data_IF_936154188127
#
_entry.id   IF_936154188127
#
_cell.length_a   1.000
_cell.length_b   1.000
_cell.length_c   1.000
_cell.angle_alpha   90.00
_cell.angle_beta   90.00
_cell.angle_gamma   90.00
#
_symmetry.space_group_name_H-M   'P 1'
#
loop_
_entity.id
_entity.type
_entity.pdbx_description
1 polymer ?
#
# COMPACT_ATOMS: atom_id res chain seq x y z
N UNK A 1 -12.38 -5.06 34.55
CA UNK A 1 -13.46 -4.34 33.42
C UNK A 1 -12.97 -3.22 32.82
N UNK A 2 -11.85 -3.76 31.98
CA UNK A 2 -10.53 -2.69 31.26
C UNK A 2 -11.65 -1.59 30.33
N UNK A 3 -11.47 -0.43 30.58
CA UNK A 3 -11.96 0.39 29.07
C UNK A 3 -11.23 0.70 27.72
N UNK A 4 -11.71 0.11 26.78
CA UNK A 4 -11.30 0.06 25.50
C UNK A 4 -10.00 1.42 25.02
N UNK A 5 -9.62 0.80 24.62
CA UNK A 5 -8.61 2.19 23.93
C UNK A 5 -9.25 2.76 22.76
N UNK A 6 -8.81 4.01 22.41
CA UNK A 6 -8.97 5.21 21.87
C UNK A 6 -9.04 4.70 20.78
N UNK A 7 -8.36 3.89 19.82
CA UNK A 7 -8.45 3.48 18.48
C UNK A 7 -9.09 2.10 18.81
N UNK A 8 -10.43 1.93 19.29
CA UNK A 8 -11.47 1.18 18.94
C UNK A 8 -12.40 1.72 19.11
N UNK A 9 -12.28 2.89 19.94
CA UNK A 9 -13.74 3.93 19.75
C UNK A 9 -14.00 4.30 18.26
N UNK A 10 -12.62 4.54 17.52
CA UNK A 10 -12.40 5.55 16.47
C UNK A 10 -13.03 3.96 15.29
N UNK A 11 -12.31 3.00 15.58
CA UNK A 11 -12.53 1.48 14.58
C UNK A 11 -13.97 1.62 14.72
N UNK A 12 -14.58 1.33 15.49
CA UNK A 12 -16.10 1.42 15.86
C UNK A 12 -16.87 2.56 15.01
N UNK A 13 -16.47 3.79 15.19
CA UNK A 13 -17.18 4.89 14.30
C UNK A 13 -16.89 4.54 12.65
N UNK A 14 -15.79 4.76 12.56
CA UNK A 14 -15.42 4.26 11.15
C UNK A 14 -15.62 2.64 10.64
N UNK A 15 -16.43 2.24 11.21
CA UNK A 15 -17.36 0.81 10.82
C UNK A 15 -15.77 -0.26 10.45
N UNK A 16 -14.33 0.19 11.10
CA UNK A 16 -13.46 -1.24 10.23
C UNK A 16 -13.55 -2.04 11.71
N UNK A 17 -14.33 -2.44 12.46
CA UNK A 17 -14.48 -3.57 13.63
C UNK A 17 -14.43 -4.44 12.68
N UNK A 18 -14.02 -5.85 12.73
CA UNK A 18 -15.12 -7.34 12.19
C UNK A 18 -16.30 -7.07 13.58
N UNK A 19 -17.26 -8.21 12.72
CA UNK A 19 -18.21 -7.82 13.29
C UNK A 19 -18.74 -8.36 14.90
N UNK A 20 -17.74 -9.16 15.15
CA UNK A 20 -17.20 -10.06 16.30
C UNK A 20 -17.40 -9.25 17.25
N UNK A 21 -15.92 -8.07 16.96
CA UNK A 21 -15.89 -7.22 17.56
C UNK A 21 -16.33 -5.97 18.12
N UNK A 22 -17.17 -5.74 16.78
CA UNK A 22 -18.18 -4.54 17.00
C UNK A 22 -19.41 -4.93 17.95
N UNK A 23 -19.40 -6.41 18.16
CA UNK A 23 -20.78 -6.89 18.92
C UNK A 23 -20.43 -6.87 20.37
N UNK A 24 -19.01 -7.22 20.76
CA UNK A 24 -18.34 -7.07 22.15
C UNK A 24 -18.41 -5.65 22.63
N UNK A 25 -17.66 -4.67 21.38
CA UNK A 25 -17.68 -3.12 21.97
C UNK A 25 -19.35 -2.67 22.15
N UNK A 26 -19.96 -3.53 21.42
CA UNK A 26 -21.70 -2.49 21.90
C UNK A 26 -21.31 -3.16 23.17
N UNK A 27 -21.94 -4.48 23.61
CA UNK A 27 -21.95 -5.15 25.05
C UNK A 27 -21.10 -4.31 26.16
N UNK A 28 -19.74 -3.54 25.69
CA UNK A 28 -19.07 -2.60 26.41
C UNK A 28 -19.85 -1.27 26.87
N UNK A 29 -20.57 -0.48 25.97
CA UNK A 29 -20.94 0.50 25.49
C UNK A 29 -22.25 0.39 26.32
N UNK A 30 -22.47 -0.53 26.86
CA UNK A 30 -24.19 -1.07 26.96
C UNK A 30 -23.72 -1.18 28.94
N UNK A 31 -22.66 -1.16 29.23
CA UNK A 31 -22.43 -1.64 30.68
C UNK A 31 -21.21 -0.41 31.13
N UNK A 32 -20.73 0.62 30.24
CA UNK A 32 -19.72 1.86 30.45
C UNK A 32 -20.47 2.81 30.51
N UNK A 33 -20.95 3.67 31.02
CA UNK A 33 -21.09 5.16 30.64
C UNK A 33 -20.09 6.03 30.11
N UNK A 34 -19.11 6.25 30.96
CA UNK A 34 -17.74 6.52 30.36
C UNK A 34 -17.20 6.29 29.04
N UNK A 35 -17.06 5.48 28.32
CA UNK A 35 -16.87 5.53 26.92
C UNK A 35 -18.56 5.59 25.79
N UNK A 36 -19.65 5.23 26.56
CA UNK A 36 -20.37 5.99 25.75
C UNK A 36 -20.32 7.46 25.53
N UNK A 37 -20.35 8.20 26.48
CA UNK A 37 -20.33 9.67 27.05
C UNK A 37 -18.64 9.94 25.98
N UNK A 38 -17.77 9.42 25.99
CA UNK A 38 -16.18 9.41 24.99
C UNK A 38 -16.87 9.16 23.41
N UNK A 39 -18.01 8.54 22.99
CA UNK A 39 -18.26 8.12 21.50
C UNK A 39 -19.81 9.22 21.56
N UNK A 40 -20.60 9.65 22.79
CA UNK A 40 -20.91 10.80 22.10
C UNK A 40 -20.68 12.01 21.49
N UNK A 41 -19.33 12.30 22.39
CA UNK A 41 -18.83 13.55 22.03
C UNK A 41 -17.97 13.63 20.90
N UNK A 42 -17.10 12.52 20.66
CA UNK A 42 -16.86 12.06 19.12
C UNK A 42 -17.73 11.96 17.76
N UNK A 43 -18.96 11.92 18.36
CA UNK A 43 -20.14 11.96 17.45
C UNK A 43 -20.56 13.43 16.87
N UNK A 44 -20.76 14.29 18.00
CA UNK A 44 -20.81 15.59 17.71
C UNK A 44 -20.15 16.36 17.37
N UNK A 45 -18.50 16.02 17.64
CA UNK A 45 -17.24 16.32 16.64
C UNK A 45 -18.04 16.30 15.39
N UNK A 46 -17.53 14.81 14.58
CA UNK A 46 -17.85 14.08 13.54
C UNK A 46 -19.00 15.32 12.79
N UNK A 47 -20.12 15.29 13.72
CA UNK A 47 -21.57 16.13 13.03
C UNK A 47 -21.14 17.78 12.46
N UNK A 48 -20.19 17.94 13.30
CA UNK A 48 -19.89 19.86 13.16
C UNK A 48 -19.32 19.98 12.17
N UNK A 49 -17.82 18.85 12.19
CA UNK A 49 -17.18 18.63 11.04
C UNK A 49 -17.47 18.51 9.63
N UNK A 50 -18.87 17.96 9.47
CA UNK A 50 -19.54 17.53 8.55
C UNK A 50 -20.23 18.79 7.98
N UNK A 51 -21.19 19.84 8.91
CA UNK A 51 -21.67 21.17 8.75
C UNK A 51 -20.64 22.11 7.91
N UNK A 52 -19.35 21.71 8.03
CA UNK A 52 -18.39 22.54 7.48
C UNK A 52 -18.51 22.87 5.42
N UNK A 53 -18.76 23.91 4.83
CA UNK A 53 -18.39 23.67 3.85
C UNK A 53 -17.86 23.21 3.27
N UNK A 54 -18.32 22.59 1.99
CA UNK A 54 -17.48 21.39 1.24
C UNK A 54 -16.39 22.79 0.06
N UNK A 55 -15.18 22.11 0.10
CA UNK A 55 -14.49 23.01 -0.81
C UNK A 55 -14.99 22.97 -2.22
N UNK A 56 -14.94 24.20 -2.56
CA UNK A 56 -15.34 24.20 -4.26
C UNK A 56 -14.22 23.41 -4.79
N UNK A 57 -14.17 22.20 -5.90
CA UNK A 57 -13.32 21.75 -6.63
C UNK A 57 -13.24 22.96 -7.79
N UNK A 58 -11.63 23.28 -8.68
CA UNK A 58 -12.24 24.00 -9.49
C UNK A 58 -12.24 22.91 -10.65
N UNK A 59 -12.74 22.08 -10.81
CA UNK A 59 -12.75 21.17 -12.08
C UNK A 59 -13.88 20.43 -11.63
N UNK A 60 -15.01 19.71 -12.59
CA UNK A 60 -15.84 18.59 -12.32
C UNK A 60 -15.16 17.07 -11.85
N UNK A 61 -14.98 16.90 -10.75
CA UNK A 61 -14.19 15.94 -10.19
C UNK A 61 -15.29 14.65 -10.43
N UNK A 62 -16.73 14.60 -10.55
CA UNK A 62 -17.83 13.76 -10.97
C UNK A 62 -17.54 13.29 -12.33
N UNK A 63 -17.73 14.04 -13.11
CA UNK A 63 -17.22 13.72 -14.65
C UNK A 63 -16.27 13.10 -14.42
N UNK A 64 -15.15 13.39 -14.63
CA UNK A 64 -13.42 12.73 -14.20
C UNK A 64 -13.76 11.01 -14.02
N UNK A 65 -14.69 11.07 -12.18
CA UNK A 65 -14.24 9.85 -11.66
C UNK A 65 -15.66 8.88 -12.76
N UNK A 66 -16.64 9.34 -12.96
CA UNK A 66 -17.19 8.61 -14.19
C UNK A 66 -16.53 8.32 -15.32
N UNK A 67 -16.10 9.06 -16.16
CA UNK A 67 -15.17 8.76 -17.20
C UNK A 67 -14.07 7.45 -16.63
N UNK A 68 -13.08 7.73 -15.48
CA UNK A 68 -12.83 6.59 -15.14
C UNK A 68 -12.99 4.93 -14.56
N UNK A 69 -14.32 5.17 -14.41
CA UNK A 69 -15.13 4.36 -13.60
C UNK A 69 -15.58 3.14 -15.12
N UNK A 70 -16.53 4.10 -15.88
CA UNK A 70 -16.23 3.75 -17.49
C UNK A 70 -15.33 2.95 -18.21
N UNK A 71 -14.36 3.94 -18.14
CA UNK A 71 -12.88 3.14 -18.74
C UNK A 71 -12.84 1.80 -18.18
N UNK A 72 -12.85 1.72 -16.69
CA UNK A 72 -11.86 0.38 -15.92
C UNK A 72 -13.05 -0.55 -16.16
N UNK A 73 -14.01 -0.36 -16.08
CA UNK A 73 -15.20 -1.24 -16.84
C UNK A 73 -15.60 -1.84 -17.84
N UNK A 74 -14.02 -1.07 -18.80
CA UNK A 74 -14.34 -1.53 -20.34
C UNK A 74 -13.62 -3.48 -20.31
N UNK A 75 -13.87 -4.10 -20.76
CA UNK A 75 -13.50 -4.96 -21.21
C UNK A 75 -11.65 -4.86 -21.81
N UNK A 76 -10.68 -5.57 -21.80
CA UNK A 76 -9.57 -5.45 -22.64
C UNK A 76 -9.88 -5.56 -23.89
N UNK A 77 -9.45 -5.56 -24.79
CA UNK A 77 -9.44 -5.95 -26.09
C UNK A 77 -8.97 -7.31 -26.11
N UNK A 78 -10.05 -8.43 -26.79
CA UNK A 78 -9.80 -9.62 -27.35
C UNK A 78 -8.47 -9.66 -28.26
N UNK A 79 -7.44 -10.41 -27.69
CA UNK A 79 -6.48 -10.29 -28.12
C UNK A 79 -6.61 -11.65 -28.80
N UNK A 80 -6.38 -11.40 -30.35
CA UNK A 80 -6.09 -13.36 -30.93
C UNK A 80 -5.41 -13.74 -30.47
N UNK A 81 -5.80 -15.49 -30.41
CA UNK A 81 -4.65 -16.53 -30.18
C UNK A 81 -3.91 -16.53 -31.13
N UNK A 82 -3.35 -16.15 -32.15
CA UNK A 82 -2.67 -15.76 -33.10
C UNK A 82 -1.55 -14.52 -33.01
N UNK A 83 -2.00 -13.67 -32.35
CA UNK A 83 -1.38 -12.58 -32.16
C UNK A 83 -0.34 -12.83 -30.66
N UNK A 84 -1.32 -13.45 -30.07
CA UNK A 84 -0.96 -14.11 -28.67
C UNK A 84 0.51 -14.71 -28.67
N UNK A 85 0.65 -15.33 -29.95
CA UNK A 85 1.88 -16.51 -30.18
C UNK A 85 2.91 -15.87 -30.91
N UNK A 86 2.35 -15.13 -31.88
CA UNK A 86 3.17 -14.30 -32.72
C UNK A 86 4.55 -13.73 -32.63
N UNK A 87 4.18 -12.52 -31.73
CA UNK A 87 5.52 -11.54 -31.02
C UNK A 87 5.87 -12.24 -29.58
N UNK A 88 5.29 -13.11 -28.96
CA UNK A 88 6.32 -13.24 -27.61
C UNK A 88 7.12 -14.36 -28.15
N UNK A 89 6.90 -15.46 -29.41
CA UNK A 89 7.53 -16.77 -29.14
C UNK A 89 9.10 -16.11 -30.20
N UNK A 90 8.91 -15.53 -30.76
CA UNK A 90 10.00 -14.53 -31.18
C UNK A 90 11.07 -14.05 -29.88
N UNK A 91 10.62 -13.40 -28.99
CA UNK A 91 11.42 -12.56 -28.08
C UNK A 91 11.95 -13.52 -27.18
N UNK A 92 11.60 -15.19 -26.90
CA UNK A 92 11.45 -16.00 -26.25
C UNK A 92 12.69 -16.59 -26.71
N UNK A 93 12.92 -16.97 -28.31
CA UNK A 93 13.97 -18.09 -29.22
C UNK A 93 14.76 -16.62 -28.72
N UNK A 94 15.09 -15.47 -28.92
CA UNK A 94 16.17 -14.74 -29.25
C UNK A 94 16.99 -14.38 -27.17
N UNK A 95 16.04 -14.43 -26.71
CA UNK A 95 16.37 -14.58 -25.25
C UNK A 95 17.08 -15.87 -24.89
N UNK A 96 16.99 -17.11 -25.63
CA UNK A 96 18.01 -18.19 -25.04
C UNK A 96 18.92 -18.31 -25.90
N UNK A 97 18.74 -17.66 -27.58
CA UNK A 97 20.46 -17.71 -27.72
C UNK A 97 20.94 -16.63 -27.66
N UNK A 98 20.86 -15.43 -26.85
CA UNK A 98 21.44 -14.56 -26.54
C UNK A 98 22.01 -15.53 -25.36
N UNK A 99 21.45 -15.42 -24.36
CA UNK A 99 21.33 -16.51 -23.16
C UNK A 99 23.00 -17.49 -23.15
N UNK A 100 22.31 -18.68 -24.02
CA UNK A 100 23.47 -19.36 -24.39
C UNK A 100 24.74 -18.63 -25.18
N UNK A 101 24.73 -17.38 -26.29
CA UNK A 101 25.98 -17.26 -26.25
C UNK A 101 27.09 -16.18 -25.72
N UNK A 102 26.01 -15.73 -24.44
CA UNK A 102 26.69 -15.27 -23.92
C UNK A 102 27.35 -16.09 -22.45
N UNK A 103 26.74 -17.04 -21.99
CA UNK A 103 26.93 -18.08 -20.98
C UNK A 103 28.64 -18.81 -21.89
N UNK A 104 28.08 -19.13 -22.89
CA UNK A 104 29.67 -19.86 -23.61
C UNK A 104 31.00 -18.75 -23.92
N UNK A 105 30.67 -17.35 -23.77
CA UNK A 105 31.50 -16.66 -23.85
C UNK A 105 31.90 -16.15 -22.05
N UNK A 106 31.20 -16.55 -21.55
CA UNK A 106 31.97 -16.32 -20.10
C UNK A 106 32.67 -17.81 -18.90
N UNK A 107 32.53 -18.79 -19.85
CA UNK A 107 32.93 -20.14 -19.80
C UNK A 107 34.42 -20.19 -20.38
N UNK A 108 34.71 -19.31 -21.74
CA UNK A 108 35.78 -18.86 -21.47
C UNK A 108 36.31 -18.69 -20.66
N UNK A 109 38.30 -18.78 -20.24
CA UNK A 109 38.72 -18.00 -18.97
C UNK A 109 38.97 -16.61 -18.88
N UNK A 110 38.10 -15.89 -18.35
CA UNK A 110 38.46 -14.60 -18.38
C UNK A 110 39.06 -13.99 -17.47
N UNK A 111 40.20 -13.33 -17.60
CA UNK A 111 41.18 -12.87 -17.23
C UNK A 111 40.65 -12.03 -15.73
N UNK A 112 40.51 -11.65 -14.36
CA UNK A 112 39.83 -11.47 -12.86
C UNK A 112 40.10 -10.19 -13.49
N UNK A 113 38.94 -9.39 -13.58
CA UNK A 113 39.24 -7.84 -13.18
C UNK A 113 38.95 -7.90 -11.62
N UNK A 114 39.45 -6.60 -11.45
CA UNK A 114 39.57 -5.94 -9.78
C UNK A 114 38.53 -5.48 -9.76
N UNK A 115 38.44 -5.80 -8.06
CA UNK A 115 36.86 -5.37 -7.26
C UNK A 115 36.37 -4.52 -7.52
N UNK A 116 35.28 -3.62 -8.24
CA UNK A 116 35.06 -2.38 -8.70
C UNK A 116 34.33 -2.12 -6.96
N UNK A 117 34.25 -0.91 -6.19
CA UNK A 117 33.98 -0.10 -5.29
C UNK A 117 32.95 -0.14 -5.53
N UNK A 118 31.50 -0.42 -4.81
CA UNK A 118 30.29 0.03 -4.93
C UNK A 118 30.37 0.73 -3.82
N UNK A 119 30.10 2.54 -4.20
CA UNK A 119 29.91 3.42 -3.16
C UNK A 119 28.50 3.31 -2.77
N UNK A 120 27.84 2.43 -1.30
CA UNK A 120 26.50 2.37 -1.23
C UNK A 120 26.04 3.82 -1.33
N UNK A 121 25.19 3.97 -1.60
CA UNK A 121 23.86 5.64 -1.62
C UNK A 121 23.08 5.75 -0.95
N UNK A 122 22.92 4.67 0.03
CA UNK A 122 22.40 4.71 0.76
C UNK A 122 23.03 4.04 2.64
N UNK A 123 23.99 4.61 2.95
CA UNK A 123 24.23 4.60 4.24
C UNK A 123 23.48 5.72 4.99
N UNK A 124 23.17 4.85 6.63
CA UNK A 124 22.51 5.63 7.53
C UNK A 124 23.24 7.20 8.14
N UNK A 125 23.92 7.91 7.15
CA UNK A 125 24.59 8.80 7.56
C UNK A 125 24.48 10.16 6.71
N UNK A 126 23.59 11.01 7.20
CA UNK A 126 23.27 12.06 6.61
C UNK A 126 23.65 12.97 5.45
N UNK A 127 22.50 13.76 4.46
CA UNK A 127 21.87 14.44 4.71
C UNK A 127 20.68 13.74 3.68
N UNK A 128 20.49 12.24 3.69
CA UNK A 128 19.68 11.44 3.04
C UNK A 128 18.81 10.74 3.67
N UNK A 129 19.09 10.51 5.20
CA UNK A 129 17.86 9.70 6.47
C UNK A 129 16.91 10.13 6.55
N UNK A 130 15.86 9.20 6.26
CA UNK A 130 14.85 9.47 6.85
C UNK A 130 14.27 8.99 8.18
N UNK A 131 15.25 8.38 9.41
CA UNK A 131 15.36 8.67 10.63
C UNK A 131 16.75 8.31 10.96
N UNK A 132 16.34 9.38 12.52
CA UNK A 132 17.10 9.57 12.88
C UNK A 132 18.26 7.88 14.09
N UNK A 133 17.26 7.32 14.08
CA UNK A 133 17.76 6.37 14.45
C UNK A 133 16.61 4.92 14.48
N UNK A 134 17.41 3.69 13.76
CA UNK A 134 16.37 2.86 13.71
C UNK A 134 15.12 2.15 14.25
N UNK A 135 15.24 2.53 15.54
CA UNK A 135 14.39 2.28 16.43
C UNK A 135 13.12 3.37 16.83
N UNK A 136 13.26 4.38 15.71
CA UNK A 136 12.23 4.99 15.67
C UNK A 136 11.27 4.91 14.51
N UNK A 137 11.80 3.71 13.36
CA UNK A 137 10.99 4.07 11.89
C UNK A 137 10.30 2.72 12.40
N UNK A 138 9.71 1.85 13.75
CA UNK A 138 8.48 0.93 13.78
C UNK A 138 8.89 -0.36 13.23
N UNK A 139 10.38 -0.50 13.26
CA UNK A 139 11.12 -1.95 12.46
C UNK A 139 10.61 -2.42 14.03
N UNK A 140 9.63 -3.12 14.19
CA UNK A 140 9.29 -4.10 15.39
C UNK A 140 11.05 -5.27 15.17
N UNK A 141 11.73 -5.28 15.69
CA UNK A 141 12.42 -6.35 15.78
C UNK A 141 12.17 -7.96 15.64
N UNK A 142 11.43 -8.43 14.91
CA UNK A 142 11.18 -9.89 14.37
C UNK A 142 12.70 -10.44 13.99
N UNK A 143 13.76 -11.11 14.51
CA UNK A 143 14.43 -11.71 13.82
C UNK A 143 15.20 -12.59 15.21
N UNK A 144 14.85 -13.58 15.57
CA UNK A 144 15.23 -14.22 16.56
C UNK A 144 16.47 -14.31 17.76
#
# INVERSE_FOLDING_TARGET
MNCPKHAEISAYMDETLTSSERRRFAVHLDRCPVCRQQLDELLVLRSALRDLPSPVLGFDLAANLEHRMRSASRPPPARSFWAAWGAPGLAVALSLASGAWLGALLIAPAAVAPPASVTRVFDPVPPGGLCAAAELCGISKGLK
#
